data_IF_509748635896
#
_entry.id   IF_509748635896
#
_cell.length_a   1.000
_cell.length_b   1.000
_cell.length_c   1.000
_cell.angle_alpha   90.00
_cell.angle_beta   90.00
_cell.angle_gamma   90.00
#
_symmetry.space_group_name_H-M   'P 1'
#
loop_
_entity.id
_entity.type
_entity.pdbx_description
1 polymer ?
#
# COMPACT_ATOMS: atom_id res chain seq x y z
N UNK A 1 55.69 56.81 21.64
CA UNK A 1 54.24 55.92 21.02
C UNK A 1 54.26 54.96 20.90
N UNK A 2 53.14 54.04 21.44
CA UNK A 2 53.01 52.81 20.99
C UNK A 2 51.86 52.63 20.18
N UNK A 3 52.07 52.15 18.78
CA UNK A 3 50.67 51.76 17.91
C UNK A 3 50.06 50.69 18.48
N UNK A 4 48.60 50.86 18.69
CA UNK A 4 47.73 50.07 19.23
C UNK A 4 47.34 48.87 17.89
N UNK A 5 47.33 47.49 16.92
CA UNK A 5 47.08 47.07 16.25
C UNK A 5 45.58 47.11 16.78
N UNK A 6 44.71 47.64 16.28
CA UNK A 6 43.27 46.85 15.96
C UNK A 6 43.32 45.99 14.97
N UNK A 7 43.22 44.13 15.76
CA UNK A 7 42.76 43.24 15.14
C UNK A 7 40.98 43.33 14.80
N UNK A 8 40.48 43.21 13.84
CA UNK A 8 39.14 43.19 13.60
C UNK A 8 38.81 41.61 12.84
N UNK A 9 38.21 40.68 14.40
CA UNK A 9 38.48 39.11 13.54
C UNK A 9 36.34 39.41 13.27
N UNK A 10 36.68 39.33 11.92
CA UNK A 10 34.85 39.59 11.43
C UNK A 10 34.65 37.68 11.45
N UNK A 11 33.63 37.56 12.57
CA UNK A 11 33.30 36.31 12.90
C UNK A 11 31.99 36.24 11.69
N UNK A 12 32.53 35.50 10.37
CA UNK A 12 31.83 34.60 9.70
C UNK A 12 30.54 33.91 9.99
N UNK A 13 28.94 34.68 10.61
CA UNK A 13 28.11 33.77 10.98
C UNK A 13 28.01 33.46 10.01
N UNK A 14 28.05 31.66 9.41
CA UNK A 14 27.76 30.82 8.55
C UNK A 14 26.41 30.46 8.87
N UNK A 15 25.02 30.70 8.63
CA UNK A 15 23.69 30.97 9.03
C UNK A 15 23.54 29.75 8.12
N UNK A 16 23.74 28.40 8.90
CA UNK A 16 23.18 27.08 8.25
C UNK A 16 21.90 27.30 8.57
N UNK A 17 21.08 27.98 7.39
CA UNK A 17 19.72 27.62 7.46
C UNK A 17 19.55 25.94 7.29
N UNK A 18 18.79 25.77 8.54
CA UNK A 18 18.80 24.55 9.12
C UNK A 18 17.45 23.94 7.82
N UNK A 19 17.40 23.47 6.93
CA UNK A 19 16.69 22.70 5.74
C UNK A 19 15.49 22.14 6.78
N UNK A 20 13.91 22.52 6.21
CA UNK A 20 12.87 22.35 7.01
C UNK A 20 12.92 20.56 6.84
N UNK A 21 12.54 19.68 7.71
CA UNK A 21 12.80 18.15 7.74
C UNK A 21 11.61 17.69 7.11
N UNK A 22 11.96 16.61 6.32
CA UNK A 22 11.15 15.84 5.30
C UNK A 22 9.58 15.37 5.84
N UNK A 23 8.59 15.53 6.04
CA UNK A 23 7.54 14.59 6.98
C UNK A 23 6.96 13.76 5.61
N UNK A 24 7.02 12.45 6.09
CA UNK A 24 6.53 11.18 5.73
C UNK A 24 5.44 10.98 6.46
N UNK A 25 4.29 11.36 5.50
CA UNK A 25 2.52 10.91 6.11
C UNK A 25 2.06 9.80 5.47
N UNK A 26 1.43 8.93 6.48
CA UNK A 26 0.98 7.90 6.06
C UNK A 26 -0.35 8.16 7.20
N UNK A 27 -1.48 7.73 5.96
CA UNK A 27 -2.86 7.61 6.32
C UNK A 27 -3.36 6.38 7.31
N UNK A 28 -2.61 5.64 7.49
CA UNK A 28 -2.96 4.53 8.53
C UNK A 28 -2.13 4.21 10.06
N UNK A 29 -2.68 3.87 10.88
CA UNK A 29 -1.97 3.50 12.46
C UNK A 29 -0.80 2.63 12.32
N UNK A 30 0.29 3.08 12.85
CA UNK A 30 1.72 2.74 13.26
C UNK A 30 1.57 1.36 12.99
N UNK A 31 2.58 0.18 12.52
CA UNK A 31 2.37 -1.12 11.71
C UNK A 31 2.37 -1.56 10.63
N UNK A 32 2.42 -2.73 10.39
CA UNK A 32 2.13 -3.59 8.81
C UNK A 32 3.49 -2.79 7.72
N UNK A 33 2.62 -2.91 6.86
CA UNK A 33 3.32 -3.12 5.15
C UNK A 33 4.22 -1.42 5.10
N UNK A 34 2.89 -0.43 5.11
CA UNK A 34 3.13 0.76 4.77
C UNK A 34 3.94 1.37 6.35
N UNK A 35 3.63 1.10 7.27
CA UNK A 35 5.04 1.49 8.48
C UNK A 35 6.32 0.85 8.06
N UNK A 36 6.84 -0.03 7.39
CA UNK A 36 8.04 -0.78 7.29
C UNK A 36 8.37 -0.01 5.71
N UNK A 37 7.87 0.15 4.70
CA UNK A 37 7.82 0.97 3.84
C UNK A 37 8.40 2.34 4.17
N UNK A 38 7.62 3.19 4.65
CA UNK A 38 8.13 4.51 5.23
C UNK A 38 9.46 4.58 6.43
N UNK A 39 9.29 3.64 7.06
CA UNK A 39 11.01 3.29 7.68
C UNK A 39 12.26 2.98 6.80
N UNK A 40 12.09 2.36 5.58
CA UNK A 40 12.88 1.88 4.98
C UNK A 40 13.46 3.45 4.02
N UNK A 41 12.23 4.28 4.00
CA UNK A 41 12.26 5.61 3.18
C UNK A 41 13.08 6.36 4.24
N UNK A 42 12.41 6.92 5.56
CA UNK A 42 13.10 7.61 6.53
C UNK A 42 14.87 7.22 6.84
N UNK A 43 15.01 6.15 6.64
CA UNK A 43 16.26 5.78 6.81
C UNK A 43 17.22 5.80 5.65
N UNK A 44 16.88 5.51 4.71
CA UNK A 44 17.30 5.99 2.79
C UNK A 44 17.42 7.22 3.29
N UNK A 45 16.61 8.53 3.69
CA UNK A 45 16.99 10.05 3.62
C UNK A 45 17.94 10.48 4.14
N UNK A 46 17.95 9.94 5.42
CA UNK A 46 18.65 9.92 6.78
C UNK A 46 20.48 9.71 6.12
N UNK A 47 20.34 8.47 5.52
CA UNK A 47 21.84 8.26 5.20
C UNK A 47 22.23 9.40 3.72
N UNK A 48 21.71 10.05 3.22
CA UNK A 48 21.74 10.64 2.22
C UNK A 48 22.15 12.10 3.03
N UNK A 49 21.98 12.28 4.73
CA UNK A 49 21.93 13.65 5.60
C UNK A 49 20.49 14.68 5.36
N UNK A 50 19.76 13.99 4.81
CA UNK A 50 17.85 14.52 4.96
C UNK A 50 17.54 14.39 6.26
N UNK A 51 17.31 15.56 7.14
CA UNK A 51 16.20 15.75 8.14
C UNK A 51 14.67 14.70 7.55
N UNK A 52 14.20 14.13 8.59
CA UNK A 52 13.38 13.63 7.95
C UNK A 52 12.33 12.71 9.20
N UNK A 53 10.82 13.01 9.24
CA UNK A 53 10.24 11.87 10.17
C UNK A 53 9.16 11.60 9.87
N UNK A 54 8.82 10.42 10.26
CA UNK A 54 7.78 9.76 9.73
C UNK A 54 6.42 10.33 10.74
N UNK A 55 5.11 10.85 10.14
CA UNK A 55 3.63 11.13 11.23
C UNK A 55 2.76 9.95 10.30
N UNK A 56 1.26 9.62 11.29
CA UNK A 56 0.50 8.89 10.92
C UNK A 56 -0.93 9.52 11.57
N UNK A 57 -1.25 9.74 10.27
CA UNK A 57 -3.24 10.18 10.16
C UNK A 57 -3.95 9.54 9.69
N UNK A 58 -4.14 8.56 10.57
CA UNK A 58 -5.02 7.32 10.13
C UNK A 58 -6.37 8.52 10.25
N UNK A 59 -7.65 7.84 9.77
CA UNK A 59 -9.12 8.28 9.39
C UNK A 59 -9.51 8.51 8.07
N UNK A 60 -10.47 8.47 7.37
CA UNK A 60 -11.88 9.03 6.45
C UNK A 60 -11.02 8.18 5.03
N UNK A 61 -10.79 7.08 5.21
CA UNK A 61 -10.22 6.14 4.74
C UNK A 61 -8.70 7.00 3.74
N UNK A 62 -8.12 7.23 4.55
CA UNK A 62 -6.96 7.71 4.02
C UNK A 62 -6.84 9.55 3.72
N UNK A 63 -8.39 10.49 3.59
CA UNK A 63 -8.66 11.77 3.45
C UNK A 63 -8.07 13.07 4.10
N UNK A 64 -7.98 12.21 5.64
CA UNK A 64 -7.48 13.26 6.88
C UNK A 64 -5.95 13.78 6.18
N UNK A 65 -5.43 12.42 6.05
CA UNK A 65 -3.82 12.50 5.46
C UNK A 65 -3.58 13.45 4.69
N UNK A 66 -4.32 13.12 3.51
CA UNK A 66 -4.29 14.24 2.44
C UNK A 66 -4.48 15.15 2.33
N UNK A 67 -5.39 15.81 2.79
CA UNK A 67 -5.93 16.56 3.16
C UNK A 67 -4.45 17.79 3.92
N UNK A 68 -3.80 17.32 5.06
CA UNK A 68 -2.96 17.49 5.82
C UNK A 68 -1.91 17.92 4.64
N UNK A 69 -1.58 16.74 3.71
CA UNK A 69 -0.38 16.90 2.95
C UNK A 69 -0.20 17.98 1.94
N UNK A 70 -1.67 18.17 1.00
CA UNK A 70 -1.94 18.93 0.48
C UNK A 70 -1.98 20.30 0.92
N UNK A 71 -2.47 20.39 1.90
CA UNK A 71 -2.16 22.27 2.57
C UNK A 71 -0.57 22.18 3.04
N UNK A 72 0.40 21.01 3.60
CA UNK A 72 1.45 21.51 3.39
C UNK A 72 2.32 21.53 2.25
N UNK A 73 2.13 21.09 1.25
CA UNK A 73 2.37 21.39 0.03
C UNK A 73 4.30 20.80 0.11
N UNK A 74 5.15 21.45 0.86
CA UNK A 74 6.56 21.43 0.86
C UNK A 74 7.31 20.52 2.08
N UNK A 75 8.63 20.29 1.66
CA UNK A 75 8.62 19.09 2.39
C UNK A 75 7.75 17.63 3.43
N UNK A 76 6.96 17.48 2.63
CA UNK A 76 5.92 16.69 2.43
C UNK A 76 6.08 15.18 1.48
N UNK A 77 6.20 14.08 1.85
CA UNK A 77 6.07 12.55 0.98
C UNK A 77 4.81 12.28 1.83
N UNK A 78 4.13 11.73 0.34
CA UNK A 78 2.88 11.01 0.93
C UNK A 78 2.89 9.47 0.89
N UNK A 79 2.90 8.62 1.58
CA UNK A 79 2.68 6.92 1.34
C UNK A 79 1.18 6.62 0.74
N UNK A 80 1.37 6.03 -0.35
CA UNK A 80 -0.21 5.63 -0.55
C UNK A 80 0.08 4.58 -1.52
N UNK A 81 -1.20 4.02 -1.11
CA UNK A 81 -1.43 2.65 -1.78
C UNK A 81 -3.09 2.58 -2.48
N UNK A 82 -3.35 1.35 -3.27
CA UNK A 82 -4.56 1.13 -3.93
C UNK A 82 -6.11 1.21 -2.97
N UNK A 83 -6.01 1.07 -1.75
CA UNK A 83 -7.02 1.29 -0.95
C UNK A 83 -7.66 3.12 -0.81
N UNK A 84 -6.08 3.76 -0.55
CA UNK A 84 -6.38 5.03 -0.61
C UNK A 84 -6.42 6.08 -2.20
N UNK A 85 -5.85 5.99 -2.73
CA UNK A 85 -5.97 6.67 -3.99
C UNK A 85 -6.80 6.09 -5.00
N UNK A 86 -7.32 4.50 -5.14
CA UNK A 86 -8.61 4.25 -6.07
C UNK A 86 -9.68 4.49 -5.25
N UNK A 87 -9.63 3.53 -4.26
CA UNK A 87 -10.72 3.10 -3.38
C UNK A 87 -11.74 4.06 -2.73
N UNK A 88 -11.50 4.99 -1.79
CA UNK A 88 -11.18 6.63 -1.60
C UNK A 88 -12.17 7.30 -2.25
N UNK A 89 -11.82 7.11 -3.87
CA UNK A 89 -11.92 8.16 -4.55
C UNK A 89 -13.70 7.47 -5.05
N UNK A 90 -13.84 6.18 -5.79
CA UNK A 90 -14.74 5.51 -5.68
C UNK A 90 -15.95 5.37 -4.70
N UNK A 91 -15.23 5.00 -3.86
CA UNK A 91 -16.61 5.30 -2.17
C UNK A 91 -17.44 6.76 -2.40
N UNK A 92 -16.46 7.91 -2.59
CA UNK A 92 -16.80 9.18 -2.76
C UNK A 92 -17.34 9.59 -3.51
N UNK A 93 -17.64 8.89 -4.85
CA UNK A 93 -18.28 9.35 -6.22
C UNK A 93 -17.61 10.18 -6.64
N UNK A 94 -16.39 10.65 -6.79
CA UNK A 94 -15.39 11.58 -7.32
C UNK A 94 -14.56 11.40 -8.10
N UNK A 95 -13.92 12.60 -8.67
CA UNK A 95 -12.67 12.20 -9.67
C UNK A 95 -11.24 11.91 -8.45
N UNK A 96 -10.22 11.11 -9.18
CA UNK A 96 -9.30 10.56 -8.47
C UNK A 96 -8.19 11.82 -8.27
N UNK A 97 -8.45 12.42 -7.15
CA UNK A 97 -8.10 14.07 -6.39
C UNK A 97 -6.30 13.53 -6.31
N UNK A 98 -6.03 12.14 -6.13
CA UNK A 98 -4.51 11.79 -6.29
C UNK A 98 -3.83 11.89 -7.25
N UNK A 99 -4.55 12.02 -8.77
CA UNK A 99 -3.66 11.61 -9.78
C UNK A 99 -4.09 13.45 -10.03
N UNK A 100 -5.18 13.94 -9.77
CA UNK A 100 -5.17 15.37 -10.05
C UNK A 100 -4.57 16.31 -9.23
N UNK A 101 -3.55 16.25 -8.14
CA UNK A 101 -3.16 16.73 -7.04
C UNK A 101 -2.02 16.29 -6.65
N UNK A 102 -1.49 15.25 -6.97
CA UNK A 102 -0.15 14.57 -6.48
C UNK A 102 0.79 14.10 -7.86
N UNK A 103 1.93 13.73 -8.18
CA UNK A 103 2.73 13.14 -8.69
C UNK A 103 3.14 12.00 -7.96
N UNK A 104 2.67 10.93 -8.82
CA UNK A 104 3.19 9.54 -8.41
C UNK A 104 4.77 9.53 -8.24
N UNK A 105 6.04 9.63 -7.52
CA UNK A 105 7.27 9.69 -7.57
C UNK A 105 7.80 7.94 -7.45
N UNK A 106 7.21 7.59 -6.62
CA UNK A 106 7.60 5.84 -6.80
C UNK A 106 6.52 5.01 -6.58
N UNK A 107 5.96 4.27 -7.22
CA UNK A 107 5.45 2.32 -6.73
C UNK A 107 6.66 1.88 -6.04
N UNK A 108 6.48 1.21 -5.06
CA UNK A 108 7.76 0.70 -4.66
C UNK A 108 7.54 -0.64 -4.05
N UNK A 109 6.70 -1.17 -3.76
CA UNK A 109 6.63 -3.06 -3.87
C UNK A 109 4.83 -3.03 -4.12
N UNK A 110 4.67 -4.32 -4.48
CA UNK A 110 3.07 -5.20 -5.29
C UNK A 110 3.09 -5.58 -3.79
N UNK A 111 1.74 -5.35 -2.74
CA UNK A 111 1.15 -6.38 -2.09
C UNK A 111 -0.27 -7.58 -2.66
N UNK A 112 0.73 -9.01 -3.05
CA UNK A 112 -0.36 -10.23 -3.91
C UNK A 112 -1.24 -10.29 -2.79
N UNK A 113 -2.83 -10.35 -3.94
CA UNK A 113 -3.96 -10.70 -2.90
C UNK A 113 -3.96 -11.97 -3.25
N UNK A 114 -4.73 -12.78 -2.23
CA UNK A 114 -4.75 -14.43 -2.58
C UNK A 114 -6.19 -14.50 -1.40
N UNK A 115 -6.81 -15.51 -2.09
CA UNK A 115 -8.20 -16.11 -1.01
C UNK A 115 -7.32 -17.36 0.13
N UNK A 116 -7.48 -17.02 1.32
CA UNK A 116 -7.09 -17.63 2.39
C UNK A 116 -8.02 -18.56 2.97
N UNK A 117 -7.91 -19.62 3.72
CA UNK A 117 -8.84 -20.50 4.00
C UNK A 117 -8.56 -21.18 5.38
N UNK A 118 -8.98 -21.66 6.14
CA UNK A 118 -8.67 -22.85 7.48
C UNK A 118 -7.92 -24.04 6.50
N UNK A 119 -7.54 -24.31 7.08
CA UNK A 119 -6.63 -25.87 6.77
C UNK A 119 -7.66 -26.67 6.23
N UNK A 120 -8.65 -26.60 7.56
CA UNK A 120 -10.03 -27.59 8.03
C UNK A 120 -11.02 -27.27 7.19
N UNK A 121 -11.04 -26.28 6.47
CA UNK A 121 -12.41 -26.22 5.23
C UNK A 121 -12.36 -26.73 3.82
N UNK A 122 -11.64 -25.63 3.17
CA UNK A 122 -11.23 -25.82 1.63
C UNK A 122 -10.44 -26.21 1.46
N UNK A 123 -10.15 -27.35 0.34
CA UNK A 123 -8.47 -27.93 -0.13
C UNK A 123 -7.79 -27.18 -1.34
N UNK A 124 -9.19 -26.53 -2.00
CA UNK A 124 -8.40 -25.73 -3.17
C UNK A 124 -9.40 -25.09 -3.28
N UNK A 125 -8.68 -23.65 -4.50
CA UNK A 125 -9.34 -22.60 -4.78
C UNK A 125 -10.48 -23.08 -6.05
N UNK A 126 -10.41 -23.81 -6.62
CA UNK A 126 -11.67 -24.30 -7.23
C UNK A 126 -12.73 -24.39 -6.44
N UNK A 127 -12.66 -25.69 -5.24
CA UNK A 127 -13.49 -26.02 -3.78
C UNK A 127 -14.37 -24.58 -3.59
N UNK A 128 -13.23 -23.99 -3.38
CA UNK A 128 -14.30 -23.15 -2.17
C UNK A 128 -14.99 -22.08 -3.49
N UNK A 129 -14.47 -21.76 -4.84
CA UNK A 129 -15.67 -20.98 -5.72
C UNK A 129 -16.65 -22.08 -6.26
N UNK A 130 -16.78 -23.14 -6.31
CA UNK A 130 -17.91 -24.26 -6.48
C UNK A 130 -19.07 -23.90 -5.33
N UNK A 131 -18.22 -24.02 -4.35
CA UNK A 131 -19.11 -23.82 -2.90
C UNK A 131 -19.69 -22.18 -2.81
N UNK A 132 -18.95 -21.22 -3.25
CA UNK A 132 -19.66 -20.10 -3.14
C UNK A 132 -20.53 -19.87 -4.54
N UNK A 133 -20.34 -20.46 -5.44
CA UNK A 133 -21.76 -20.09 -6.30
C UNK A 133 -23.27 -21.30 -5.59
N UNK A 134 -23.53 -21.76 -4.78
CA UNK A 134 -24.19 -22.57 -5.06
C UNK A 134 -25.13 -21.96 -3.18
N UNK A 135 -23.60 -21.29 -2.26
CA UNK A 135 -24.15 -21.08 -0.84
C UNK A 135 -23.30 -20.33 -0.46
N UNK A 136 -24.22 -19.23 0.55
CA UNK A 136 -23.61 -17.74 0.87
C UNK A 136 -22.43 -18.15 1.68
N UNK A 137 -21.26 -17.50 1.52
CA UNK A 137 -19.81 -17.36 2.10
C UNK A 137 -19.46 -16.20 2.68
N UNK A 138 -19.66 -16.07 3.86
CA UNK A 138 -18.92 -15.37 5.11
C UNK A 138 -16.89 -15.16 4.29
N UNK A 139 -16.66 -14.10 4.01
CA UNK A 139 -15.63 -13.94 3.42
C UNK A 139 -14.87 -13.01 4.19
N UNK A 140 -13.59 -12.73 5.11
CA UNK A 140 -12.68 -11.85 5.80
C UNK A 140 -12.10 -11.00 4.79
N UNK A 141 -12.22 -10.12 5.20
CA UNK A 141 -11.39 -8.63 3.91
C UNK A 141 -10.83 -7.84 5.52
N UNK A 142 -9.62 -7.33 5.58
CA UNK A 142 -8.97 -6.32 5.95
C UNK A 142 -8.77 -4.63 5.58
N UNK A 143 -9.67 -5.17 4.18
CA UNK A 143 -9.00 -3.52 3.94
C UNK A 143 -10.32 -3.19 2.60
N UNK A 144 -10.83 -1.87 2.55
CA UNK A 144 -12.18 -1.66 1.85
C UNK A 144 -12.04 -2.21 0.18
N UNK A 145 -10.70 -2.18 -0.51
CA UNK A 145 -10.60 -3.09 -1.81
C UNK A 145 -11.18 -4.57 -2.00
N UNK A 146 -11.03 -5.44 -0.86
CA UNK A 146 -11.29 -6.61 -0.49
C UNK A 146 -12.90 -6.51 -0.77
N UNK A 147 -14.05 -6.21 -0.12
CA UNK A 147 -15.00 -5.77 0.27
C UNK A 147 -15.39 -5.75 -2.03
N UNK A 148 -15.02 -4.40 -2.33
CA UNK A 148 -15.01 -4.45 -4.00
C UNK A 148 -14.92 -5.47 -4.52
N UNK A 149 -13.67 -6.13 -4.28
CA UNK A 149 -13.16 -7.48 -5.23
C UNK A 149 -14.25 -8.62 -5.16
N UNK A 150 -14.40 -8.86 -3.60
CA UNK A 150 -15.83 -9.91 -3.67
C UNK A 150 -16.96 -9.49 -4.39
N UNK A 151 -17.31 -8.27 -4.16
CA UNK A 151 -18.52 -7.38 -5.24
C UNK A 151 -18.37 -8.04 -6.73
N UNK A 152 -17.10 -7.81 -7.07
CA UNK A 152 -16.87 -7.68 -8.87
C UNK A 152 -16.60 -9.13 -8.99
N UNK A 153 -16.40 -10.13 -8.06
CA UNK A 153 -16.22 -11.77 -8.31
C UNK A 153 -17.34 -12.19 -8.60
N UNK A 154 -18.43 -11.75 -7.46
CA UNK A 154 -19.51 -12.39 -7.27
C UNK A 154 -20.56 -11.97 -8.77
N UNK A 155 -20.71 -10.57 -9.20
CA UNK A 155 -21.24 -10.10 -10.39
C UNK A 155 -20.61 -10.61 -11.45
N UNK A 156 -19.27 -11.25 -12.05
CA UNK A 156 -19.46 -11.54 -12.61
C UNK A 156 -18.92 -13.23 -12.70
N UNK A 157 -18.73 -13.77 -11.81
CA UNK A 157 -19.07 -15.53 -11.72
C UNK A 157 -19.63 -16.26 -11.01
N UNK A 158 -21.00 -15.38 -10.57
CA UNK A 158 -21.66 -15.95 -10.19
C UNK A 158 -21.70 -16.42 -8.92
N UNK A 159 -20.89 -16.28 -8.12
CA UNK A 159 -20.16 -16.54 -6.57
C UNK A 159 -21.22 -15.21 -5.60
N UNK A 160 -21.29 -16.06 -4.52
CA UNK A 160 -22.27 -15.86 -3.06
C UNK A 160 -21.26 -15.24 -2.04
N UNK A 161 -20.44 -14.57 -2.32
CA UNK A 161 -19.37 -14.62 -0.82
C UNK A 161 -19.89 -13.22 -0.51
N UNK A 162 -20.03 -12.90 0.77
CA UNK A 162 -20.77 -12.25 1.86
C UNK A 162 -19.62 -11.58 2.73
N UNK A 163 -18.99 -10.13 2.13
CA UNK A 163 -17.57 -9.15 2.97
C UNK A 163 -17.97 -8.99 4.36
N UNK A 164 -17.53 -9.65 5.27
CA UNK A 164 -16.77 -9.50 6.73
C UNK A 164 -15.71 -8.65 6.69
N UNK A 165 -15.70 -7.01 7.33
CA UNK A 165 -14.64 -6.25 6.97
C UNK A 165 -14.15 -6.48 8.53
N UNK A 166 -12.51 -6.53 8.50
CA UNK A 166 -12.11 -6.45 9.69
C UNK A 166 -11.12 -5.05 9.97
N UNK A 167 -10.79 -4.77 11.01
CA UNK A 167 -10.19 -3.36 11.26
C UNK A 167 -8.47 -3.59 11.18
N UNK A 168 -8.42 -4.90 10.30
CA UNK A 168 -6.52 -5.48 10.33
C UNK A 168 -6.73 -6.84 10.05
N UNK A 169 -5.22 -7.46 9.89
CA UNK A 169 -5.08 -8.98 9.66
C UNK A 169 -5.07 -9.69 11.28
N UNK A 170 -4.64 -8.66 12.36
CA UNK A 170 -4.27 -9.06 13.78
C UNK A 170 -5.82 -9.92 14.29
N UNK A 171 -7.04 -9.20 13.66
CA UNK A 171 -8.13 -9.60 14.29
C UNK A 171 -8.88 -10.91 12.84
N UNK A 172 -8.64 -10.57 12.04
CA UNK A 172 -9.06 -11.84 11.01
C UNK A 172 -8.42 -12.99 10.97
N UNK A 173 -7.13 -13.08 10.92
CA UNK A 173 -6.51 -14.56 11.22
C UNK A 173 -6.93 -15.48 12.41
N UNK A 174 -6.89 -15.20 13.80
CA UNK A 174 -7.37 -15.81 14.85
C UNK A 174 -8.46 -16.22 14.33
N UNK A 175 -9.60 -15.96 13.36
CA UNK A 175 -11.32 -16.29 13.24
C UNK A 175 -10.73 -17.31 11.75
N UNK A 176 -9.94 -16.89 11.14
CA UNK A 176 -9.26 -18.19 10.09
C UNK A 176 -8.62 -19.32 10.16
N UNK A 177 -7.98 -18.98 11.86
CA UNK A 177 -7.18 -20.29 11.95
C UNK A 177 -7.98 -21.50 12.79
N UNK A 178 -9.32 -20.76 13.54
CA UNK A 178 -10.45 -21.65 14.61
C UNK A 178 -10.99 -22.12 13.18
N UNK A 179 -11.40 -21.49 12.22
CA UNK A 179 -12.38 -21.68 11.21
C UNK A 179 -13.77 -21.54 11.84
N UNK A 180 -13.99 -20.51 11.70
CA UNK A 180 -15.05 -19.50 12.44
C UNK A 180 -15.19 -18.56 11.44
N UNK A 181 -14.65 -18.21 10.70
CA UNK A 181 -14.50 -17.67 8.93
C UNK A 181 -13.18 -18.65 8.24
N UNK A 182 -14.57 -19.14 7.38
CA UNK A 182 -14.21 -20.04 6.17
C UNK A 182 -12.91 -19.89 5.04
N UNK A 183 -13.47 -18.00 4.93
CA UNK A 183 -12.40 -17.86 4.25
C UNK A 183 -11.89 -16.17 4.23
N UNK A 184 -10.81 -15.59 3.52
CA UNK A 184 -10.22 -14.56 3.57
C UNK A 184 -10.04 -14.13 1.79
N UNK A 185 -10.35 -12.73 1.38
CA UNK A 185 -9.76 -12.12 0.59
C UNK A 185 -8.92 -11.23 0.92
N UNK A 186 -7.39 -11.70 1.18
CA UNK A 186 -6.15 -10.76 1.59
C UNK A 186 -5.17 -10.48 1.19
N UNK A 187 -3.97 -9.77 1.60
CA UNK A 187 -3.01 -9.40 1.19
C UNK A 187 -1.63 -10.95 1.44
N UNK A 188 -1.46 -11.89 1.13
CA UNK A 188 -0.82 -13.24 1.11
C UNK A 188 0.21 -12.82 2.18
N UNK A 189 0.88 -12.33 1.96
CA UNK A 189 2.32 -12.52 2.89
C UNK A 189 1.99 -12.40 4.24
N UNK A 190 1.10 -11.44 4.40
CA UNK A 190 0.63 -11.77 6.30
C UNK A 190 0.44 -12.98 6.63
N UNK A 191 0.26 -14.27 5.67
CA UNK A 191 -0.01 -15.24 5.99
C UNK A 191 0.48 -16.35 5.57
N UNK A 192 1.74 -16.40 4.50
CA UNK A 192 2.80 -17.20 4.47
C UNK A 192 2.97 -17.89 5.90
N UNK A 193 3.57 -17.13 6.84
CA UNK A 193 4.07 -18.30 7.95
C UNK A 193 2.73 -19.44 8.64
N UNK A 194 1.62 -19.00 8.47
CA UNK A 194 0.79 -20.02 9.09
C UNK A 194 0.04 -20.70 8.46
N UNK A 195 0.40 -20.64 6.69
CA UNK A 195 0.19 -21.61 5.39
C UNK A 195 1.23 -22.34 5.81
N UNK A 196 2.97 -22.14 5.63
CA UNK A 196 4.04 -23.00 6.27
C UNK A 196 3.79 -23.49 7.32
N UNK A 197 3.01 -23.22 8.05
CA UNK A 197 2.93 -23.93 9.58
C UNK A 197 1.55 -25.11 9.28
N UNK A 198 1.02 -25.27 8.53
CA UNK A 198 0.14 -25.96 8.17
C UNK A 198 -1.41 -25.20 8.74
N UNK A 199 -1.54 -24.07 9.68
CA UNK A 199 -2.84 -23.77 10.60
C UNK A 199 -3.85 -23.15 9.37
N UNK A 200 -3.37 -22.58 8.07
CA UNK A 200 -3.79 -21.77 7.21
C UNK A 200 -3.39 -22.67 5.39
N UNK A 201 -4.47 -22.61 4.56
CA UNK A 201 -3.91 -22.56 3.47
C UNK A 201 -4.39 -21.49 2.73
N UNK A 202 -3.20 -20.66 1.86
CA UNK A 202 -3.47 -19.48 1.03
C UNK A 202 -3.50 -20.64 -0.04
N UNK A 203 -5.11 -20.87 -0.74
CA UNK A 203 -5.46 -21.28 -1.63
C UNK A 203 -5.43 -20.71 -3.22
N UNK A 204 -5.02 -19.06 -3.94
CA UNK A 204 -4.25 -18.54 -4.63
C UNK A 204 -3.90 -17.50 -4.62
N UNK A 205 -3.49 -17.20 -5.93
CA UNK A 205 -2.77 -15.21 -5.42
C UNK A 205 -2.78 -14.49 -6.81
N UNK A 206 -2.93 -13.39 -6.89
CA UNK A 206 -2.70 -12.42 -7.75
C UNK A 206 -1.77 -12.82 -8.52
N UNK A 207 -0.64 -12.68 -8.37
CA UNK A 207 0.74 -12.72 -8.49
C UNK A 207 1.09 -14.33 -8.15
N UNK A 208 1.99 -14.48 -9.00
CA UNK A 208 3.55 -15.37 -8.45
C UNK A 208 3.99 -15.28 -7.36
N UNK A 209 4.30 -15.57 -6.33
CA UNK A 209 4.70 -15.12 -4.95
C UNK A 209 5.77 -16.29 -5.24
N UNK A 210 7.09 -15.68 -4.47
CA UNK A 210 8.24 -16.02 -4.00
C UNK A 210 8.11 -17.21 -2.87
N UNK A 211 8.01 -18.82 -2.79
CA UNK A 211 8.06 -19.77 -2.04
C UNK A 211 6.42 -20.47 -2.18
N UNK A 212 5.77 -20.00 -2.57
CA UNK A 212 4.71 -20.38 -2.85
C UNK A 212 4.19 -21.21 -4.09
N UNK A 213 3.37 -22.29 -4.06
CA UNK A 213 2.85 -23.72 -5.28
C UNK A 213 1.78 -23.15 -5.00
N UNK A 214 0.63 -21.81 -5.68
CA UNK A 214 -0.80 -21.89 -5.42
C UNK A 214 -1.19 -21.43 -6.72
N UNK A 215 -1.68 -21.98 -6.96
CA UNK A 215 -2.44 -21.31 -8.82
C UNK A 215 -2.75 -19.94 -8.36
N UNK A 216 -2.74 -19.06 -9.47
CA UNK A 216 -2.93 -17.76 -9.73
C UNK A 216 -4.59 -17.91 -9.70
N UNK A 217 -5.55 -16.80 -9.42
CA UNK A 217 -6.84 -16.43 -9.22
C UNK A 217 -7.16 -16.71 -10.71
N UNK A 218 -6.77 -16.44 -11.56
CA UNK A 218 -7.01 -15.92 -12.93
C UNK A 218 -7.31 -17.48 -14.12
N UNK A 219 -6.57 -18.69 -13.06
CA UNK A 219 -6.85 -20.10 -13.58
C UNK A 219 -7.74 -20.56 -13.28
N UNK A 220 -8.60 -20.28 -12.21
CA UNK A 220 -10.13 -20.43 -12.03
C UNK A 220 -11.32 -19.36 -12.14
N UNK A 221 -10.84 -18.37 -12.17
CA UNK A 221 -11.59 -16.93 -12.98
C UNK A 221 -11.06 -16.56 -13.56
N UNK A 222 -11.20 -17.02 -15.07
CA UNK A 222 -10.54 -16.40 -16.27
C UNK A 222 -10.80 -14.52 -16.65
N UNK A 223 -9.51 -13.91 -17.00
CA UNK A 223 -9.81 -12.69 -16.75
C UNK A 223 -9.74 -12.05 -15.51
N UNK A 224 -9.61 -12.38 -14.28
CA UNK A 224 -9.23 -11.54 -13.19
C UNK A 224 -8.42 -11.08 -12.99
N UNK A 225 -8.15 -9.75 -12.89
CA UNK A 225 -6.75 -9.33 -12.47
C UNK A 225 -7.09 -8.13 -11.53
N UNK A 226 -6.31 -7.95 -10.57
CA UNK A 226 -6.39 -7.01 -9.52
C UNK A 226 -4.59 -6.50 -9.07
N UNK A 227 -4.43 -5.85 -9.11
CA UNK A 227 -3.27 -4.85 -8.66
C UNK A 227 -3.22 -4.14 -7.29
N UNK A 228 -2.68 -4.76 -6.44
CA UNK A 228 -2.39 -3.89 -5.21
C UNK A 228 -0.81 -3.65 -4.82
N UNK A 229 -0.55 -2.38 -4.69
CA UNK A 229 0.56 -1.48 -4.81
C UNK A 229 0.39 -0.67 -3.42
N UNK A 230 1.60 -0.36 -3.11
CA UNK A 230 1.68 1.06 -2.30
C UNK A 230 3.36 1.40 -2.91
N UNK A 231 3.13 2.49 -2.40
CA UNK A 231 4.61 3.60 -3.14
C UNK A 231 4.31 5.35 -2.26
N UNK A 232 4.81 6.68 -2.68
CA UNK A 232 4.97 7.32 -2.81
C UNK A 232 4.49 8.37 -3.40
N UNK A 233 3.80 9.42 -3.46
CA UNK A 233 3.73 10.75 -4.08
C UNK A 233 4.00 11.85 -3.05
N UNK A 234 4.27 12.98 -4.16
CA UNK A 234 4.32 14.73 -3.65
C UNK A 234 3.52 15.36 -4.02
N UNK A 235 3.18 16.36 -3.75
CA UNK A 235 1.74 17.49 -4.06
C UNK A 235 3.09 18.22 -5.24
N UNK A 236 1.87 18.13 -6.55
CA UNK A 236 2.16 18.83 -7.54
C UNK A 236 3.28 19.74 -7.92
N UNK A 237 2.72 20.73 -6.92
CA UNK A 237 3.43 22.32 -7.10
C UNK A 237 4.43 22.12 -5.52
N UNK A 238 5.05 21.17 -5.36
CA UNK A 238 6.04 20.67 -4.02
C UNK A 238 7.95 21.23 -4.65
N UNK A 239 8.32 21.97 -4.03
CA UNK A 239 9.76 22.49 -4.68
C UNK A 239 10.57 21.35 -4.03
N UNK A 240 10.37 20.25 -3.57
CA UNK A 240 11.14 18.82 -3.16
C UNK A 240 10.94 18.19 -4.51
N UNK A 241 10.26 18.38 -5.84
CA UNK A 241 10.59 17.51 -6.80
C UNK A 241 11.42 17.89 -7.86
N UNK A 242 12.28 19.59 -7.56
CA UNK A 242 13.24 20.24 -7.39
C UNK A 242 14.56 19.53 -7.09
N UNK A 243 14.36 18.88 -5.34
CA UNK A 243 15.49 18.29 -4.77
C UNK A 243 15.85 17.33 -5.30
N UNK A 244 17.13 17.26 -6.47
CA UNK A 244 17.64 16.40 -6.75
C UNK A 244 18.03 14.95 -5.79
N UNK A 245 19.18 15.18 -4.68
CA UNK A 245 18.92 13.82 -3.66
C UNK A 245 17.60 13.38 -2.97
N UNK A 246 16.54 14.32 -2.75
CA UNK A 246 15.43 13.41 -2.19
C UNK A 246 14.67 12.43 -3.68
N UNK A 247 15.17 13.19 -4.41
CA UNK A 247 14.33 12.27 -6.04
C UNK A 247 15.29 11.51 -5.76
N UNK A 248 16.41 11.55 -5.96
CA UNK A 248 17.65 10.02 -6.04
C UNK A 248 16.96 9.35 -4.86
N UNK A 249 16.81 9.06 -3.55
CA UNK A 249 16.71 8.28 -3.05
C UNK A 249 15.06 7.93 -2.96
N UNK A 250 14.28 8.38 -3.35
CA UNK A 250 12.77 8.02 -3.61
C UNK A 250 12.83 6.99 -4.98
N UNK A 251 12.95 7.58 -6.45
CA UNK A 251 13.19 6.71 -7.65
C UNK A 251 14.07 5.31 -7.06
N UNK A 252 14.92 5.48 -6.53
CA UNK A 252 15.82 4.30 -6.34
C UNK A 252 15.52 3.50 -5.02
N UNK A 253 14.69 3.94 -4.30
CA UNK A 253 13.70 3.02 -2.49
C UNK A 253 13.74 1.47 -3.39
N UNK A 254 13.29 1.77 -4.31
CA UNK A 254 12.49 -0.04 -4.80
C UNK A 254 13.76 -1.43 -5.23
N UNK A 255 15.15 -0.64 -4.69
CA UNK A 255 15.93 -1.58 -5.47
C UNK A 255 17.13 -1.56 -4.07
N UNK A 256 16.45 -1.05 -2.72
CA UNK A 256 17.07 -1.13 -1.38
C UNK A 256 17.12 -2.23 -1.10
N UNK A 257 17.74 -2.61 -0.43
CA UNK A 257 18.41 -3.79 0.78
C UNK A 257 17.15 -4.00 1.63
N UNK A 258 16.83 -2.46 2.00
CA UNK A 258 15.99 -2.61 3.17
C UNK A 258 14.95 -2.70 2.92
N UNK A 259 14.23 -3.74 1.74
CA UNK A 259 13.49 -3.36 1.09
C UNK A 259 13.50 -5.75 1.44
N UNK A 260 14.27 -6.20 1.50
CA UNK A 260 14.64 -7.31 1.37
C UNK A 260 13.52 -8.12 2.34
N UNK A 261 13.65 -7.86 3.40
CA UNK A 261 12.43 -8.19 4.33
C UNK A 261 10.80 -8.57 3.75
N UNK A 262 10.55 -7.58 3.36
CA UNK A 262 9.42 -6.95 2.70
C UNK A 262 9.23 -8.00 1.12
N UNK A 263 10.12 -8.21 0.52
CA UNK A 263 10.22 -9.30 -0.72
C UNK A 263 10.28 -10.95 0.25
N UNK A 264 11.04 -10.66 0.65
CA UNK A 264 11.17 -12.24 1.60
C UNK A 264 9.95 -12.77 2.38
N UNK A 265 8.91 -12.02 2.79
CA UNK A 265 7.62 -11.95 3.61
C UNK A 265 5.97 -12.05 2.23
N UNK A 266 6.83 -12.55 0.57
CA UNK A 266 6.17 -12.50 -0.46
C UNK A 266 5.39 -11.18 -0.71
N UNK A 267 6.29 -9.84 -0.70
CA UNK A 267 5.67 -8.30 -1.61
C UNK A 267 6.67 -8.96 -2.82
N UNK A 268 6.15 -8.27 -4.10
CA UNK A 268 6.52 -8.31 -5.20
C UNK A 268 6.93 -6.67 -5.59
N UNK A 269 8.45 -6.50 -5.99
CA UNK A 269 9.07 -5.51 -7.06
C UNK A 269 7.53 -4.46 -7.56
N UNK A 270 6.85 -3.15 -7.31
CA UNK A 270 6.58 -2.61 -8.00
C UNK A 270 6.50 -2.54 -9.76
N UNK A 271 5.10 -2.30 -9.98
CA UNK A 271 5.55 -1.52 -11.49
C UNK A 271 5.79 -0.49 -12.25
N UNK A 272 6.81 -0.52 -13.05
CA UNK A 272 7.15 0.91 -13.89
C UNK A 272 5.86 2.46 -13.56
N UNK A 273 6.88 3.58 -13.20
CA UNK A 273 5.90 4.24 -13.17
C UNK A 273 5.45 5.32 -13.69
N UNK A 274 5.86 4.67 -14.96
CA UNK A 274 5.20 5.33 -16.13
C UNK A 274 3.55 4.91 -16.89
N UNK A 275 2.76 3.57 -15.84
CA UNK A 275 2.09 3.35 -16.16
C UNK A 275 0.74 3.49 -14.64
N UNK A 276 1.25 3.94 -13.67
CA UNK A 276 0.48 4.09 -12.71
C UNK A 276 -0.70 5.38 -12.33
N UNK A 277 -0.31 6.21 -12.90
CA UNK A 277 -1.23 7.52 -12.88
C UNK A 277 -2.86 6.68 -14.02
N UNK A 278 -2.56 5.90 -14.78
CA UNK A 278 -2.90 5.29 -16.46
C UNK A 278 -3.82 4.37 -15.10
N UNK A 279 -2.99 3.59 -14.40
CA UNK A 279 -3.64 2.31 -13.88
C UNK A 279 -4.82 2.80 -12.92
N UNK A 280 -4.31 3.82 -11.91
CA UNK A 280 -4.88 4.60 -11.30
C UNK A 280 -6.38 4.81 -11.40
N UNK A 281 -6.18 5.94 -12.32
CA UNK A 281 -7.87 6.16 -12.78
C UNK A 281 -8.42 5.70 -14.00
N UNK A 282 -7.83 4.21 -14.56
CA UNK A 282 -8.70 3.35 -15.15
C UNK A 282 -8.80 2.44 -13.95
N UNK A 283 -8.77 2.12 -12.95
CA UNK A 283 -8.94 1.58 -11.60
C UNK A 283 -10.10 1.89 -10.97
N UNK A 284 -10.16 3.09 -11.03
CA UNK A 284 -11.06 4.18 -10.38
C UNK A 284 -12.71 4.16 -11.21
N UNK A 285 -12.39 4.34 -12.62
CA UNK A 285 -13.16 4.08 -13.49
C UNK A 285 -14.41 2.86 -13.61
N UNK A 286 -13.10 1.80 -13.80
CA UNK A 286 -13.70 0.58 -13.41
C UNK A 286 -14.66 0.06 -12.24
N UNK A 287 -14.22 0.66 -11.27
CA UNK A 287 -14.93 0.15 -9.68
C UNK A 287 -16.11 0.72 -9.52
N UNK A 288 -16.15 2.21 -10.26
CA UNK A 288 -16.86 3.04 -10.31
C UNK A 288 -18.34 2.35 -11.24
N UNK A 289 -18.16 2.24 -12.03
CA UNK A 289 -18.87 1.89 -12.64
C UNK A 289 -19.53 0.14 -12.44
N UNK A 290 -18.84 -0.74 -12.05
CA UNK A 290 -18.83 -1.46 -11.10
C UNK A 290 -19.74 -1.72 -9.85
N UNK A 291 -19.52 -0.40 -9.22
CA UNK A 291 -20.51 -0.21 -7.73
C UNK A 291 -21.71 0.51 -7.89
N UNK A 292 -21.66 1.24 -9.17
CA UNK A 292 -23.30 1.85 -9.64
C UNK A 292 -24.34 0.69 -9.86
N UNK A 293 -24.99 0.59 -9.03
CA UNK A 293 -26.33 -0.06 -8.82
C UNK A 293 -27.34 0.00 -10.33
#
# INVERSE_FOLDING_TARGET
MKKLLLIACSALHFCIASATPVNIVLPVTPGGVMTELAMALSQSLTEEGIENFVSYLPGADGDIAYNAVIKQQDNVIFEVGVAHSVFSNVIRDRDNVYTKNMIMIAPVIRSPLGFVSSSKNFGSFRELIEYAKTNPLPCGVSAPHGSAELARINKKYGTRFESVPYKGNSQLRPDLVEGTLKCALDSVGSHIPLHNDGKLKILSVTHVTRGLDVPMIDRVLPGYAFDNWFGFAIPKDSNMLKDERVMKVVNNLHRSKKLEPLFDSGFLHAVPQQDIDKTMNQQTENYRQLLKK
#
